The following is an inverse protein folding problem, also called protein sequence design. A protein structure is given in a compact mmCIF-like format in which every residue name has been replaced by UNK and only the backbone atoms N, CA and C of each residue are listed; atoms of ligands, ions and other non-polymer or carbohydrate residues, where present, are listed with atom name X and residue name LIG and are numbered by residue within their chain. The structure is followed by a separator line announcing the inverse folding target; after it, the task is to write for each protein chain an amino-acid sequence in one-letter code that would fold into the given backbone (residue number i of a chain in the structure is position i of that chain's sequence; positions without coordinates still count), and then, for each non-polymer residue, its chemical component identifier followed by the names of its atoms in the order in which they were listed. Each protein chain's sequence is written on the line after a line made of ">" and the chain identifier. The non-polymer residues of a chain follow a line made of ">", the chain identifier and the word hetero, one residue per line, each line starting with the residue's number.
data_IF_019439189084
#
_entry.id   IF_019439189084
#
_cell.length_a   1.000
_cell.length_b   1.000
_cell.length_c   1.000
_cell.angle_alpha   90.00
_cell.angle_beta   90.00
_cell.angle_gamma   90.00
#
_symmetry.space_group_name_H-M   'P 1'
#
loop_
_entity.id
_entity.type
_entity.pdbx_description
1 polymer ?
#
# COMPACT_ATOMS: atom_id res chain seq x y z
N UNK A 1 16.26 11.83 -12.45
CA UNK A 1 15.36 11.23 -12.95
C UNK A 1 15.50 9.51 -12.29
N UNK A 2 14.22 9.16 -12.32
CA UNK A 2 14.38 7.48 -11.23
C UNK A 2 15.17 6.74 -12.46
N UNK A 3 16.12 5.96 -11.41
CA UNK A 3 16.65 5.08 -12.03
C UNK A 3 16.38 3.76 -11.90
N UNK A 4 16.44 3.06 -13.17
CA UNK A 4 16.13 1.48 -13.08
C UNK A 4 17.33 0.48 -13.75
N UNK A 5 17.26 -0.97 -12.96
CA UNK A 5 17.82 -1.63 -13.79
C UNK A 5 17.53 -3.05 -14.11
N UNK A 6 17.92 -3.90 -14.92
CA UNK A 6 17.03 -5.19 -15.32
C UNK A 6 17.25 -6.21 -13.88
N UNK A 7 16.33 -6.93 -14.05
CA UNK A 7 15.64 -7.31 -12.78
C UNK A 7 15.73 -8.94 -13.58
N UNK A 8 15.63 -10.76 -13.53
CA UNK A 8 15.51 -11.84 -13.94
C UNK A 8 14.89 -11.76 -12.10
N UNK A 9 13.79 -12.04 -12.87
CA UNK A 9 12.81 -12.84 -11.82
C UNK A 9 11.78 -14.30 -12.20
N UNK A 10 11.97 -15.49 -10.95
CA UNK A 10 11.09 -16.50 -11.55
C UNK A 10 9.80 -16.55 -10.40
N UNK A 11 8.51 -16.53 -11.34
CA UNK A 11 7.28 -16.64 -10.38
C UNK A 11 6.85 -17.59 -9.48
N UNK A 12 6.80 -17.70 -8.31
CA UNK A 12 6.79 -18.76 -7.49
C UNK A 12 5.36 -19.63 -7.49
N UNK A 13 4.53 -18.78 -8.34
CA UNK A 13 2.74 -19.53 -8.55
C UNK A 13 3.31 -20.30 -9.65
N UNK A 14 3.55 -20.11 -11.16
CA UNK A 14 3.74 -20.52 -11.95
C UNK A 14 4.99 -20.74 -12.95
N UNK A 15 6.32 -21.01 -11.80
CA UNK A 15 7.43 -20.97 -12.26
C UNK A 15 8.19 -20.06 -13.79
N UNK A 16 7.30 -18.83 -14.19
CA UNK A 16 7.82 -18.52 -15.14
C UNK A 16 8.52 -17.57 -14.94
N UNK A 17 9.61 -17.53 -15.74
CA UNK A 17 11.10 -16.63 -16.07
C UNK A 17 10.70 -15.53 -16.58
N UNK A 18 10.64 -14.42 -16.20
CA UNK A 18 10.76 -12.85 -16.84
C UNK A 18 11.67 -11.98 -16.54
N UNK A 19 11.72 -10.83 -17.13
CA UNK A 19 12.48 -9.91 -17.13
C UNK A 19 12.00 -8.83 -16.71
N UNK A 20 12.06 -7.69 -15.81
CA UNK A 20 11.65 -6.97 -14.96
C UNK A 20 12.32 -5.76 -14.62
N UNK A 21 12.22 -4.70 -14.34
CA UNK A 21 12.74 -3.58 -13.59
C UNK A 21 13.15 -3.51 -12.07
N UNK A 22 13.92 -3.27 -11.78
CA UNK A 22 13.97 -2.76 -10.22
C UNK A 22 14.49 -1.28 -10.20
N UNK A 23 13.54 -0.40 -9.13
CA UNK A 23 13.85 1.15 -8.79
C UNK A 23 15.38 0.75 -7.93
N UNK A 24 15.94 1.38 -8.73
CA UNK A 24 17.35 1.50 -7.91
C UNK A 24 18.00 2.89 -7.08
N UNK A 25 17.15 4.21 -7.47
CA UNK A 25 17.48 5.49 -7.21
C UNK A 25 16.43 6.79 -7.49
N UNK A 26 15.89 7.36 -6.54
CA UNK A 26 14.43 8.32 -6.44
C UNK A 26 14.98 9.47 -5.84
N UNK A 27 14.42 10.45 -6.24
CA UNK A 27 14.18 11.62 -5.04
C UNK A 27 12.55 11.97 -4.73
N UNK A 28 12.42 12.16 -3.84
CA UNK A 28 11.35 12.87 -3.01
C UNK A 28 11.29 14.23 -2.66
N UNK A 29 10.78 15.08 -3.30
CA UNK A 29 10.79 16.39 -2.97
C UNK A 29 9.52 16.62 -1.31
N UNK A 30 8.74 16.15 -1.40
CA UNK A 30 7.62 16.52 -0.64
C UNK A 30 6.57 14.98 -0.27
N UNK A 31 5.74 15.42 0.46
CA UNK A 31 4.53 14.66 0.85
C UNK A 31 2.97 15.23 0.78
N UNK A 32 2.16 14.40 0.28
CA UNK A 32 0.66 15.25 0.73
C UNK A 32 0.52 14.93 2.28
N UNK A 33 -0.53 15.20 2.73
CA UNK A 33 -1.12 15.30 4.29
C UNK A 33 -1.18 13.81 4.51
N UNK A 34 -1.37 12.87 3.58
CA UNK A 34 -2.15 11.30 3.58
C UNK A 34 -0.52 10.44 3.72
N UNK A 35 0.50 11.42 3.94
CA UNK A 35 1.74 10.75 3.43
C UNK A 35 2.51 10.41 1.97
N UNK A 36 1.73 10.36 0.97
CA UNK A 36 2.08 10.36 -0.54
C UNK A 36 3.32 11.05 -0.87
N UNK A 37 4.22 9.90 -1.02
CA UNK A 37 5.75 11.12 -1.47
C UNK A 37 5.01 11.79 -3.07
N UNK A 38 5.82 13.15 -3.09
CA UNK A 38 5.83 13.88 -4.25
C UNK A 38 7.49 13.37 -4.68
N UNK A 39 7.31 12.34 -6.10
CA UNK A 39 8.76 12.49 -6.60
C UNK A 39 8.73 13.53 -7.65
N UNK A 40 10.14 13.75 -7.75
CA UNK A 40 10.78 15.31 -8.39
C UNK A 40 11.43 14.33 -9.97
N UNK A 41 10.90 13.25 -10.25
CA UNK A 41 11.44 12.47 -10.99
C UNK A 41 10.62 11.11 -12.07
N UNK A 42 9.95 11.90 -12.63
CA UNK A 42 8.54 10.37 -12.46
C UNK A 42 8.28 9.46 -11.31
N UNK A 43 7.12 8.58 -10.93
CA UNK A 43 6.65 8.23 -10.21
C UNK A 43 6.98 6.86 -10.36
N UNK A 44 7.84 6.24 -8.99
CA UNK A 44 8.35 5.00 -9.38
C UNK A 44 7.70 4.06 -8.52
N UNK A 45 6.07 4.57 -8.10
CA UNK A 45 5.56 3.51 -6.61
C UNK A 45 5.17 2.56 -7.34
N UNK A 46 4.29 2.63 -8.76
CA UNK A 46 3.76 1.38 -9.30
C UNK A 46 4.77 0.13 -9.59
N UNK A 47 6.28 0.71 -10.15
CA UNK A 47 7.49 -0.35 -10.47
C UNK A 47 8.34 -0.66 -9.09
N UNK A 48 7.82 -0.42 -7.92
CA UNK A 48 8.60 -0.79 -6.40
C UNK A 48 7.64 -2.42 -6.45
N UNK A 49 6.83 -2.68 -6.89
CA UNK A 49 6.15 -4.28 -7.73
C UNK A 49 6.43 -4.65 -8.90
N UNK A 50 6.33 -5.72 -9.01
CA UNK A 50 6.61 -6.18 -10.17
C UNK A 50 5.71 -7.61 -10.49
N UNK A 51 4.99 -7.71 -11.52
CA UNK A 51 3.93 -8.55 -12.26
C UNK A 51 4.59 -9.51 -13.11
N UNK A 52 4.14 -10.75 -12.85
CA UNK A 52 4.44 -12.03 -13.65
C UNK A 52 3.62 -12.16 -14.59
N UNK A 53 4.41 -11.81 -16.13
CA UNK A 53 3.11 -11.82 -17.37
C UNK A 53 2.33 -13.10 -17.35
N UNK A 54 2.80 -13.92 -17.13
CA UNK A 54 2.01 -15.15 -17.41
C UNK A 54 0.65 -15.13 -16.42
N UNK A 55 0.82 -15.30 -15.07
CA UNK A 55 -0.41 -15.30 -14.09
C UNK A 55 -0.96 -14.37 -13.33
N UNK A 56 -0.35 -13.13 -13.47
CA UNK A 56 -0.74 -11.99 -13.14
C UNK A 56 -0.58 -11.93 -11.36
N UNK A 57 0.74 -12.59 -10.79
CA UNK A 57 0.76 -12.69 -9.47
C UNK A 57 1.77 -11.29 -9.59
N UNK A 58 1.49 -10.57 -8.28
CA UNK A 58 2.10 -9.14 -7.88
C UNK A 58 2.78 -8.99 -6.94
N UNK A 59 3.98 -8.66 -6.40
CA UNK A 59 4.50 -9.02 -5.09
C UNK A 59 5.82 -7.74 -5.51
N UNK A 60 6.09 -7.39 -4.05
CA UNK A 60 7.57 -7.23 -4.35
C UNK A 60 8.71 -8.26 -4.72
N UNK A 61 9.88 -7.01 -4.95
CA UNK A 61 11.18 -8.61 -5.19
C UNK A 61 11.34 -9.43 -4.18
N UNK A 62 11.03 -9.59 -2.71
CA UNK A 62 10.82 -10.21 -1.49
C UNK A 62 9.97 -11.91 -1.75
N UNK A 63 9.46 -10.95 -2.02
CA UNK A 63 7.47 -11.88 -2.44
C UNK A 63 7.79 -13.33 -3.55
N UNK A 64 8.69 -13.09 -4.64
CA UNK A 64 9.35 -13.86 -5.48
C UNK A 64 10.18 -14.86 -5.19
N UNK A 65 11.27 -14.42 -3.84
CA UNK A 65 11.49 -15.47 -2.81
C UNK A 65 11.33 -16.07 -1.91
N UNK A 66 10.43 -16.00 -1.11
CA UNK A 66 9.73 -16.52 -0.07
C UNK A 66 8.43 -16.92 0.07
N UNK A 67 8.09 -18.27 -0.99
CA UNK A 67 6.88 -18.31 -0.72
C UNK A 67 6.54 -19.76 -0.75
N UNK A 68 6.12 -20.80 0.30
CA UNK A 68 6.34 -22.14 0.32
C UNK A 68 4.64 -22.84 -0.40
N UNK A 69 5.05 -24.21 -0.65
CA UNK A 69 3.95 -24.71 -1.73
C UNK A 69 2.71 -24.26 -0.98
N UNK A 70 2.08 -24.31 -0.09
CA UNK A 70 1.20 -24.40 1.12
C UNK A 70 0.49 -22.66 0.18
N UNK A 71 1.51 -21.36 0.91
CA UNK A 71 1.41 -20.19 0.31
C UNK A 71 0.90 -20.32 -1.57
N UNK A 72 1.96 -21.01 -2.52
CA UNK A 72 1.45 -20.84 -3.54
C UNK A 72 0.02 -21.55 -4.06
N UNK A 73 -0.23 -22.58 -3.26
CA UNK A 73 -1.36 -23.10 -3.77
C UNK A 73 -2.89 -22.34 -3.59
N UNK A 74 -2.67 -21.60 -2.54
CA UNK A 74 -3.30 -20.65 -1.93
C UNK A 74 -3.93 -19.70 -2.93
N UNK A 75 -3.00 -18.69 -3.76
CA UNK A 75 -2.56 -17.85 -4.35
C UNK A 75 -2.93 -18.59 -5.61
N UNK A 76 -2.64 -19.72 -5.80
CA UNK A 76 -2.69 -20.25 -7.48
C UNK A 76 -4.27 -19.97 -7.73
N UNK A 77 -5.56 -20.65 -6.27
CA UNK A 77 -6.44 -20.80 -5.98
C UNK A 77 -7.06 -18.66 -6.82
N UNK A 78 -6.41 -18.22 -5.66
CA UNK A 78 -6.89 -16.58 -5.49
C UNK A 78 -6.60 -16.34 -7.67
N UNK A 79 -5.26 -16.43 -8.28
CA UNK A 79 -5.36 -16.12 -9.10
C UNK A 79 -5.91 -16.60 -10.29
N UNK A 80 -6.92 -17.79 -10.24
CA UNK A 80 -7.56 -18.75 -11.07
C UNK A 80 -8.76 -18.10 -11.20
N UNK A 81 -9.19 -17.14 -10.15
CA UNK A 81 -10.53 -16.23 -10.21
C UNK A 81 -10.35 -14.64 -10.77
N UNK A 82 -9.30 -14.53 -11.50
CA UNK A 82 -9.21 -13.05 -12.31
C UNK A 82 -8.79 -13.40 -13.31
N UNK A 83 -9.55 -12.29 -13.95
CA UNK A 83 -9.58 -12.82 -15.81
C UNK A 83 -8.07 -12.04 -15.77
N UNK A 84 -7.18 -12.90 -16.47
CA UNK A 84 -6.01 -12.71 -16.62
C UNK A 84 -5.34 -12.65 -17.99
N UNK A 85 -4.71 -11.99 -19.07
CA UNK A 85 -4.15 -12.01 -20.00
C UNK A 85 -2.37 -11.78 -20.02
N UNK A 86 -1.92 -12.41 -21.38
CA UNK A 86 -0.47 -13.16 -20.69
C UNK A 86 0.00 -11.33 -21.16
N UNK A 87 0.91 -10.99 -20.28
CA UNK A 87 1.31 -9.69 -20.48
C UNK A 87 0.55 -8.89 -20.57
N UNK A 88 -0.71 -8.53 -19.94
CA UNK A 88 -1.23 -7.49 -19.45
C UNK A 88 -1.02 -6.58 -18.90
N UNK A 89 -0.81 -5.04 -19.14
CA UNK A 89 -0.42 -4.30 -18.49
C UNK A 89 -1.22 -3.89 -17.13
N UNK A 90 -0.32 -3.86 -15.80
CA UNK A 90 -1.45 -3.00 -14.93
C UNK A 90 -1.32 -2.16 -14.10
N UNK A 91 -1.99 -1.21 -14.29
CA UNK A 91 -2.04 0.29 -13.62
C UNK A 91 -1.47 -0.01 -11.60
N UNK A 92 -0.83 0.97 -11.30
CA UNK A 92 -0.16 1.39 -10.16
C UNK A 92 -1.65 0.84 -9.10
N UNK A 93 -2.29 1.35 -9.26
CA UNK A 93 -3.70 1.42 -8.38
C UNK A 93 -3.86 -0.32 -7.83
N UNK A 94 -4.22 -0.76 -9.37
CA UNK A 94 -4.65 -2.45 -9.47
C UNK A 94 -3.70 -3.44 -8.71
N UNK A 95 -1.95 -3.07 -9.22
CA UNK A 95 -1.05 -4.01 -8.62
C UNK A 95 -0.79 -3.46 -7.42
N UNK A 96 -0.93 -2.45 -6.65
CA UNK A 96 -1.16 -2.50 -4.92
C UNK A 96 -2.30 -3.27 -4.38
N UNK A 97 -4.15 -3.08 -4.93
CA UNK A 97 -4.52 -3.94 -4.37
C UNK A 97 -4.26 -4.97 -4.84
N UNK A 98 -3.98 -5.76 -6.08
CA UNK A 98 -3.89 -7.48 -6.18
C UNK A 98 -2.70 -7.65 -4.81
N UNK A 99 -1.94 -6.81 -4.80
CA UNK A 99 -0.62 -7.18 -3.92
C UNK A 99 -1.23 -7.82 -2.50
N UNK A 100 -1.64 -6.49 -1.82
CA UNK A 100 -2.61 -6.56 -0.88
C UNK A 100 -3.54 -8.13 -0.45
N UNK A 101 -4.18 -8.64 -1.90
CA UNK A 101 -5.00 -9.34 -1.70
C UNK A 101 -4.13 -10.94 -1.45
N UNK A 102 -3.28 -10.86 -2.28
CA UNK A 102 -1.91 -11.93 -2.02
C UNK A 102 -1.31 -12.16 -0.73
N UNK A 103 -1.04 -10.36 -0.46
CA UNK A 103 -0.47 -10.48 0.87
C UNK A 103 -1.36 -11.51 1.85
N UNK A 104 -2.67 -11.17 1.51
CA UNK A 104 -3.84 -11.62 2.77
C UNK A 104 -3.74 -13.69 2.82
N UNK A 105 -3.62 -13.87 1.27
CA UNK A 105 -3.49 -15.14 1.46
C UNK A 105 -1.80 -15.72 1.58
N UNK A 106 -0.96 -15.00 1.58
CA UNK A 106 0.62 -15.75 1.86
C UNK A 106 0.46 -15.50 3.37
N UNK A 107 -0.45 -14.37 4.43
CA UNK A 107 -0.58 -14.01 5.45
C UNK A 107 0.83 -12.87 5.84
N UNK A 108 0.74 -12.40 4.94
CA UNK A 108 1.07 -10.48 5.76
C UNK A 108 0.02 -10.21 6.72
N UNK A 109 1.17 -9.72 7.81
CA UNK A 109 0.79 -9.17 8.88
C UNK A 109 -0.51 -7.92 8.45
N UNK A 110 -1.58 -7.55 8.79
CA UNK A 110 -2.61 -6.32 9.24
C UNK A 110 -2.12 -5.25 8.29
N UNK A 111 -0.63 -4.78 8.97
CA UNK A 111 0.06 -3.30 9.21
C UNK A 111 0.67 -3.34 7.65
N UNK A 112 1.51 -4.38 7.15
CA UNK A 112 2.00 -4.64 5.88
C UNK A 112 0.83 -4.75 4.60
N UNK A 113 -0.60 -5.20 4.80
CA UNK A 113 -1.50 -5.22 3.75
C UNK A 113 -2.24 -3.47 4.68
N UNK A 114 -2.30 -3.02 5.09
CA UNK A 114 -2.79 -1.58 4.98
C UNK A 114 -2.03 -1.18 4.68
N UNK A 115 -0.66 -0.89 4.68
CA UNK A 115 0.46 -0.31 3.32
C UNK A 115 -0.07 -0.02 2.09
N UNK A 116 -0.12 -1.23 1.81
CA UNK A 116 -0.15 -1.85 0.07
C UNK A 116 -1.72 -1.11 -0.33
N UNK A 117 -2.61 -1.15 1.02
CA UNK A 117 -3.84 -0.49 0.53
C UNK A 117 -3.86 1.15 0.45
N UNK A 118 -2.66 1.69 1.47
CA UNK A 118 -2.62 3.21 1.18
C UNK A 118 -2.05 3.24 0.21
N UNK A 119 -0.71 2.55 -0.40
CA UNK A 119 0.16 2.72 -1.49
C UNK A 119 -1.20 2.71 -2.92
N UNK A 120 -1.82 1.78 -2.72
CA UNK A 120 -3.14 2.10 -3.95
C UNK A 120 -4.09 3.14 -4.01
N UNK A 121 -4.14 4.13 -2.58
CA UNK A 121 -4.87 4.96 -2.53
C UNK A 121 -4.29 5.94 -3.41
N UNK A 122 -2.77 5.95 -3.10
CA UNK A 122 -2.11 7.08 -3.74
C UNK A 122 -2.13 6.94 -5.08
N UNK A 123 -1.86 5.55 -5.72
CA UNK A 123 -1.57 5.55 -7.07
C UNK A 123 -3.05 5.70 -7.59
N UNK A 124 -4.12 5.39 -6.95
CA UNK A 124 -5.66 5.39 -7.60
C UNK A 124 -6.03 7.41 -8.00
N UNK A 125 -5.79 7.70 -6.71
CA UNK A 125 -5.76 9.51 -7.41
C UNK A 125 -4.53 9.50 -8.43
N UNK A 126 -3.10 9.06 -8.75
CA UNK A 126 -2.70 9.96 -9.55
C UNK A 126 -3.06 9.83 -10.83
N UNK A 127 -3.51 8.10 -10.87
CA UNK A 127 -4.34 7.81 -12.42
C UNK A 127 -5.81 8.48 -12.53
N UNK A 128 -6.46 9.38 -11.41
CA UNK A 128 -7.44 9.46 -11.88
C UNK A 128 -8.54 8.40 -11.74
N UNK A 129 -8.79 7.40 -11.08
CA UNK A 129 -9.57 6.45 -11.33
C UNK A 129 -10.79 7.46 -10.56
N UNK A 130 -12.27 6.52 -10.83
CA UNK A 130 -13.36 7.32 -10.32
C UNK A 130 -13.56 7.33 -8.42
N UNK A 131 -14.07 7.90 -7.80
CA UNK A 131 -14.28 8.44 -7.06
C UNK A 131 -14.71 7.38 -5.43
N UNK A 132 -15.38 6.31 -6.27
CA UNK A 132 -15.61 4.80 -5.51
C UNK A 132 -14.81 4.20 -5.45
N UNK A 133 -13.98 3.74 -6.51
CA UNK A 133 -12.59 2.81 -6.52
C UNK A 133 -11.33 3.58 -5.66
N UNK A 134 -10.81 4.91 -5.51
CA UNK A 134 -10.52 5.62 -4.66
C UNK A 134 -11.10 5.41 -3.33
N UNK A 135 -12.11 5.62 -3.25
CA UNK A 135 -12.75 5.67 -1.41
C UNK A 135 -12.55 3.84 -1.08
N UNK A 136 -12.84 3.16 -2.38
CA UNK A 136 -12.75 1.28 -2.25
C UNK A 136 -11.15 0.98 -1.51
N UNK A 137 -10.19 1.52 -1.89
CA UNK A 137 -9.03 1.14 -1.65
C UNK A 137 -9.21 1.85 0.09
N UNK A 138 -9.21 3.17 0.17
CA UNK A 138 -9.25 4.25 1.50
C UNK A 138 -9.39 3.60 2.55
N UNK A 139 -11.25 3.04 2.23
CA UNK A 139 -11.55 1.88 3.46
C UNK A 139 -10.92 0.98 3.57
N UNK A 140 -10.31 -0.14 2.67
CA UNK A 140 -9.55 -0.94 2.45
C UNK A 140 -8.35 -0.77 3.65
N UNK A 141 -7.93 0.87 3.45
CA UNK A 141 -6.41 1.20 4.33
C UNK A 141 -6.59 0.94 5.66
N UNK A 142 -7.72 2.05 5.84
CA UNK A 142 -8.13 2.25 7.18
C UNK A 142 -8.76 0.78 8.34
N UNK A 143 -9.55 0.33 7.33
CA UNK A 143 -9.81 -1.53 8.11
C UNK A 143 -8.75 -2.25 8.34
N UNK A 144 -7.43 -2.14 7.59
CA UNK A 144 -6.18 -2.71 7.96
C UNK A 144 -5.79 -2.35 9.02
N UNK A 145 -5.51 -0.84 8.81
CA UNK A 145 -4.78 -0.06 10.10
C UNK A 145 -5.71 -0.51 11.17
N UNK A 146 -6.62 -0.63 11.35
CA UNK A 146 -7.90 -0.88 12.64
C UNK A 146 -7.29 -2.20 13.10
N UNK A 147 -7.33 -3.02 12.16
CA UNK A 147 -7.07 -4.69 12.67
C UNK A 147 -5.51 -5.07 12.96
N UNK A 148 -4.67 -4.28 12.36
CA UNK A 148 -3.12 -4.45 13.13
C UNK A 148 -3.43 -3.45 14.63
N UNK A 149 -3.81 -2.51 14.32
CA UNK A 149 -3.94 -1.85 16.08
C UNK A 149 -4.18 -2.68 16.87
N UNK A 150 -5.69 -3.34 16.73
CA UNK A 150 -6.22 -4.59 17.55
C UNK A 150 -5.48 -5.47 17.81
N UNK A 151 -4.59 -6.41 17.15
CA UNK A 151 -3.42 -6.77 16.98
C UNK A 151 -2.13 -6.88 17.85
N UNK A 152 -2.17 -5.41 18.68
CA UNK A 152 -1.04 -4.44 18.70
C UNK A 152 0.66 -5.01 17.74
N UNK A 153 0.01 -5.09 16.53
CA UNK A 153 1.44 -5.02 15.42
C UNK A 153 2.45 -3.64 15.14
N UNK A 154 1.74 -1.98 15.39
CA UNK A 154 2.43 -1.21 16.23
C UNK A 154 3.42 -1.00 17.24
N UNK A 155 4.84 -0.48 17.06
CA UNK A 155 5.15 0.08 18.16
C UNK A 155 4.95 1.24 18.90
N UNK A 156 5.23 1.23 20.43
CA UNK A 156 4.71 2.84 20.41
C UNK A 156 5.37 4.11 19.87
N UNK A 157 5.99 4.13 19.55
CA UNK A 157 6.46 4.91 18.05
C UNK A 157 5.87 4.91 17.03
N UNK A 158 5.34 4.17 16.43
CA UNK A 158 4.74 4.45 14.90
C UNK A 158 2.95 4.66 15.45
N UNK A 159 2.40 4.05 16.64
CA UNK A 159 1.50 4.89 17.03
C UNK A 159 0.85 6.13 16.95
N UNK A 160 1.31 7.51 17.14
CA UNK A 160 1.16 8.71 16.62
C UNK A 160 0.73 8.70 14.88
N UNK A 161 1.50 8.23 14.32
CA UNK A 161 1.61 7.93 12.85
C UNK A 161 0.61 7.30 12.32
N UNK A 162 0.56 6.02 13.33
CA UNK A 162 -1.02 5.36 12.69
C UNK A 162 -2.50 6.34 13.04
N UNK A 163 -2.14 6.82 14.35
CA UNK A 163 -3.49 7.46 14.74
C UNK A 163 -3.79 8.43 13.86
N UNK A 164 -2.58 9.21 13.44
CA UNK A 164 -2.54 10.41 12.25
C UNK A 164 -3.24 9.88 10.89
N UNK A 165 -2.70 8.90 10.04
CA UNK A 165 -3.04 8.05 8.99
C UNK A 165 -4.53 8.20 9.01
N UNK A 166 -5.06 7.39 10.52
CA UNK A 166 -6.48 6.98 10.05
C UNK A 166 -7.12 8.05 10.48
N UNK A 167 -6.89 9.09 10.91
CA UNK A 167 -7.62 10.45 11.18
C UNK A 167 -7.59 11.37 9.46
N UNK A 168 -6.68 11.53 8.99
CA UNK A 168 -6.65 11.76 7.78
C UNK A 168 -7.53 10.71 6.54
N UNK A 169 -7.38 9.76 6.67
CA UNK A 169 -7.86 9.01 5.72
C UNK A 169 -9.40 8.57 6.05
N UNK A 170 -10.03 8.95 7.56
CA UNK A 170 -11.12 8.99 7.45
C UNK A 170 -11.53 10.65 6.96
N UNK A 171 -11.11 11.36 7.14
CA UNK A 171 -11.60 12.60 6.84
C UNK A 171 -11.96 12.74 5.53
N UNK A 172 -11.10 12.00 4.65
CA UNK A 172 -11.14 12.03 3.01
C UNK A 172 -12.20 11.12 2.50
N UNK A 173 -12.51 10.21 3.91
CA UNK A 173 -13.95 9.02 3.25
C UNK A 173 -14.86 10.42 3.72
N UNK A 174 -15.06 11.27 4.41
CA UNK A 174 -16.55 12.45 5.44
C UNK A 174 -16.85 11.76 6.37
N UNK A 175 -15.63 10.82 7.14
CA UNK A 175 -16.07 10.34 8.15
C UNK A 175 -15.51 11.16 9.25
N UNK A 176 -15.85 12.33 9.72
CA UNK A 176 -15.53 13.35 10.79
C UNK A 176 -15.27 12.87 11.49
N UNK A 177 -16.52 12.40 12.56
CA UNK A 177 -16.28 11.82 14.05
C UNK A 177 -15.65 11.05 14.26
N UNK A 178 -15.07 9.85 13.22
CA UNK A 178 -13.84 9.10 12.79
C UNK A 178 -12.80 9.49 13.46
N UNK A 179 -12.59 10.24 12.56
CA UNK A 179 -11.53 10.98 11.93
C UNK A 179 -11.24 12.25 13.57
N UNK A 180 -11.70 12.70 13.78
CA UNK A 180 -11.45 13.61 15.24
C UNK A 180 -10.91 12.43 16.07
N UNK A 181 -11.64 11.13 16.58
CA UNK A 181 -11.47 10.27 17.74
C UNK A 181 -9.94 9.86 17.55
N UNK A 182 -9.15 9.83 16.36
CA UNK A 182 -7.83 9.38 15.75
C UNK A 182 -6.84 10.49 16.17
N UNK A 183 -7.52 11.61 15.78
CA UNK A 183 -6.11 13.14 15.97
C UNK A 183 -6.50 13.15 17.62
N UNK A 184 -7.41 13.45 18.00
CA UNK A 184 -7.88 12.97 19.65
C UNK A 184 -6.74 12.40 20.51
N UNK A 185 -7.16 11.05 19.57
CA UNK A 185 -6.07 9.75 20.67
C UNK A 185 -4.69 10.10 20.64
N UNK A 186 -3.83 11.11 19.80
CA UNK A 186 -2.83 11.26 19.72
C UNK A 186 -2.15 12.24 21.38
N UNK A 187 -3.24 12.99 21.66
CA UNK A 187 -2.84 13.71 23.13
C UNK A 187 -2.92 12.96 24.16
N UNK A 188 -2.96 11.64 24.16
CA UNK A 188 -3.02 10.51 24.92
C UNK A 188 -1.71 9.80 24.96
N UNK A 189 -0.78 9.72 23.79
CA UNK A 189 0.31 8.97 23.71
C UNK A 189 1.73 10.06 23.82
N UNK A 190 2.83 9.39 25.01
CA UNK A 190 3.51 10.16 26.02
C UNK A 190 4.26 10.61 24.84
N UNK A 191 4.93 10.23 23.35
CA UNK A 191 5.68 11.08 22.34
C UNK A 191 5.04 11.17 21.05
N UNK A 192 5.03 12.36 20.62
CA UNK A 192 4.58 13.01 19.04
C UNK A 192 5.39 13.97 19.24
N UNK A 193 5.62 13.83 17.74
CA UNK A 193 6.55 14.58 16.91
C UNK A 193 6.03 15.99 16.47
N UNK A 194 6.56 16.90 17.05
CA UNK A 194 6.00 18.27 16.61
C UNK A 194 5.49 18.52 15.22
N UNK A 195 5.90 18.40 14.55
CA UNK A 195 5.52 18.45 12.73
C UNK A 195 4.59 17.27 12.52
N UNK A 196 4.13 16.57 12.91
CA UNK A 196 3.02 15.67 13.26
C UNK A 196 1.89 16.07 14.24
N UNK A 197 2.29 16.76 14.81
CA UNK A 197 0.85 17.43 15.79
C UNK A 197 0.39 19.03 14.97
N UNK A 198 1.41 19.86 14.13
CA UNK A 198 0.92 20.68 13.11
C UNK A 198 0.22 19.85 11.87
N UNK A 199 0.58 18.87 11.59
CA UNK A 199 -0.04 18.24 10.37
C UNK A 199 -1.30 18.16 10.89
N UNK A 200 -1.82 17.41 12.53
CA UNK A 200 -3.15 16.84 12.71
C UNK A 200 -4.03 18.26 12.78
N UNK A 201 -3.54 19.06 13.42
CA UNK A 201 -3.89 20.60 14.24
C UNK A 201 -4.71 21.08 12.52
N UNK A 202 -3.45 21.22 11.91
CA UNK A 202 -4.39 21.51 10.57
C UNK A 202 -5.55 20.89 9.61
N UNK A 203 -5.09 19.45 9.92
CA UNK A 203 -6.56 18.66 8.95
C UNK A 203 -7.81 18.53 9.87
N UNK A 204 -7.75 18.75 11.41
CA UNK A 204 -8.60 19.26 12.41
C UNK A 204 -9.41 19.89 11.59
N UNK A 205 -8.76 21.58 11.45
CA UNK A 205 -9.44 22.35 10.96
C UNK A 205 -10.26 22.56 9.83
N UNK A 206 -9.87 21.73 9.08
CA UNK A 206 -10.99 21.37 7.40
C UNK A 206 -12.38 20.62 7.57
#
# INVERSE_FOLDING_TARGET
>A
MTEFEPKKLSCPCCEAEFETRLVTGFRIGDKDADFCPRYLDGNPLPDFLHVCPECGFVGFEADYRNMDETKVKRVGTLLAGFHWQKNQSLGGAERYRRAALIGIYTGKRSAEVADLYLQATWCSRMEGENDDDQKGARRKAVKYFELAMAAEEFSPDDLPVVHYLLGELNRRLGEDEKALRHFDKMDDLEKVDPWLIEWRDKQKAL
#
